data_IF_079794223592
#
_entry.id   IF_079794223592
#
_cell.length_a   1.000
_cell.length_b   1.000
_cell.length_c   1.000
_cell.angle_alpha   90.00
_cell.angle_beta   90.00
_cell.angle_gamma   90.00
#
_symmetry.space_group_name_H-M   'P 1'
#
loop_
_entity.id
_entity.type
_entity.pdbx_description
1 polymer ?
#
# COMPACT_ATOMS: atom_id res chain seq x y z
N UNK A 1 2.39 25.04 4.71
CA UNK A 1 2.22 24.03 4.91
C UNK A 1 2.31 22.88 3.64
N UNK A 2 2.92 22.38 2.98
CA UNK A 2 2.98 21.18 1.88
C UNK A 2 1.91 20.57 2.25
N UNK A 3 0.88 19.96 2.14
CA UNK A 3 0.41 18.30 1.97
C UNK A 3 1.72 17.79 1.11
N UNK A 4 2.09 16.78 1.70
CA UNK A 4 2.47 15.78 0.52
C UNK A 4 1.59 15.10 -0.29
N UNK A 5 2.30 15.01 -2.08
CA UNK A 5 1.29 14.49 -3.08
C UNK A 5 1.37 13.12 -2.64
N UNK A 6 -0.50 12.55 -3.09
CA UNK A 6 -0.51 11.33 -2.22
C UNK A 6 0.07 10.72 -3.92
N UNK A 7 0.53 9.60 -2.88
CA UNK A 7 1.28 8.61 -3.76
C UNK A 7 0.33 7.54 -4.36
N UNK A 8 -0.03 7.77 -5.37
CA UNK A 8 -0.58 7.09 -6.24
C UNK A 8 -0.06 5.81 -7.13
N UNK A 9 -0.45 4.82 -6.66
CA UNK A 9 -0.32 3.26 -6.96
C UNK A 9 -0.96 2.94 -8.17
N UNK A 10 0.62 2.59 -9.33
CA UNK A 10 -0.45 1.38 -10.51
C UNK A 10 -1.21 0.23 -10.49
N UNK A 11 -2.11 0.17 -10.25
CA UNK A 11 -3.59 -1.23 -10.23
C UNK A 11 -2.37 -2.11 -11.13
N UNK A 12 -2.22 -2.04 -12.47
CA UNK A 12 -1.41 -2.84 -13.14
C UNK A 12 -0.26 -3.61 -12.99
N UNK A 13 0.15 -3.84 -11.79
CA UNK A 13 1.34 -3.92 -10.90
C UNK A 13 0.94 -4.61 -9.88
N UNK A 14 0.14 -4.65 -9.42
CA UNK A 14 -0.89 -5.29 -8.64
C UNK A 14 -1.73 -6.97 -8.67
N UNK A 15 -1.65 -7.75 -7.69
CA UNK A 15 -2.70 -8.63 -7.87
C UNK A 15 -4.09 -8.26 -7.34
N UNK A 16 -5.45 -9.01 -7.46
CA UNK A 16 -6.51 -8.68 -7.46
C UNK A 16 -6.39 -8.65 -5.35
N UNK A 17 -5.96 -9.18 -4.92
CA UNK A 17 -5.63 -9.60 -3.33
C UNK A 17 -4.93 -8.21 -3.21
N UNK A 18 -4.22 -7.45 -3.71
CA UNK A 18 -3.13 -6.47 -2.88
C UNK A 18 -4.21 -5.06 -3.29
N UNK A 19 -4.98 -5.37 -4.52
CA UNK A 19 -5.78 -4.24 -5.35
C UNK A 19 -6.97 -4.63 -3.79
N UNK A 20 -7.57 -5.23 -3.25
CA UNK A 20 -8.50 -5.69 -2.45
C UNK A 20 -7.69 -5.33 -0.65
N UNK A 21 -6.65 -4.93 -0.75
CA UNK A 21 -5.94 -4.87 0.71
C UNK A 21 -6.10 -5.65 1.46
N UNK A 22 -6.09 -7.22 0.88
CA UNK A 22 -6.05 -8.56 1.79
C UNK A 22 -4.64 -9.42 1.62
N UNK A 23 -3.38 -8.75 1.38
CA UNK A 23 -2.09 -8.67 0.60
C UNK A 23 -1.20 -7.48 0.80
N UNK A 24 0.02 -7.36 1.20
CA UNK A 24 0.96 -6.83 0.99
C UNK A 24 1.20 -5.93 -0.01
N UNK A 25 1.08 -4.78 -0.28
CA UNK A 25 1.54 -4.27 -1.29
C UNK A 25 2.67 -4.71 -1.78
N UNK A 26 4.17 -5.04 -0.81
CA UNK A 26 5.31 -5.23 -1.31
C UNK A 26 6.10 -6.31 -1.11
N UNK A 27 5.33 -7.38 -0.14
CA UNK A 27 6.09 -8.76 0.47
C UNK A 27 4.49 -10.01 -0.03
N UNK A 28 3.27 -9.11 -0.48
CA UNK A 28 2.18 -9.93 -0.97
C UNK A 28 1.79 -10.93 0.36
N UNK A 29 2.23 -11.43 1.18
CA UNK A 29 1.77 -11.51 2.40
C UNK A 29 0.48 -11.09 2.72
N UNK A 30 -0.71 -12.99 3.36
CA UNK A 30 -2.13 -12.10 3.84
C UNK A 30 -1.91 -12.46 5.01
N UNK A 31 -1.16 -13.21 6.13
CA UNK A 31 -1.36 -13.44 7.52
C UNK A 31 -0.35 -13.01 8.31
N UNK A 32 -0.10 -12.10 9.32
CA UNK A 32 -1.29 -11.16 9.58
C UNK A 32 -1.80 -10.33 8.72
N UNK A 33 -3.39 -9.84 8.74
CA UNK A 33 -3.59 -8.84 7.79
C UNK A 33 -3.18 -8.03 7.58
N UNK A 34 -2.93 -7.30 6.26
CA UNK A 34 -2.24 -6.33 6.30
C UNK A 34 -3.02 -4.92 6.58
N UNK A 35 -2.35 -3.97 7.65
CA UNK A 35 -3.37 -3.12 8.12
C UNK A 35 -2.82 -1.65 8.22
N UNK A 36 -1.52 -1.44 7.05
CA UNK A 36 -1.06 -0.17 7.20
C UNK A 36 -1.58 0.39 5.49
N UNK A 37 -2.23 1.57 5.86
CA UNK A 37 -2.10 2.40 5.01
C UNK A 37 -0.55 2.44 4.35
N UNK A 38 -0.53 2.46 3.09
CA UNK A 38 0.86 3.12 2.00
C UNK A 38 0.35 3.92 0.69
N UNK A 39 -0.64 4.13 0.17
CA UNK A 39 -0.82 4.69 -1.14
C UNK A 39 -2.59 4.48 -1.34
N UNK A 40 -2.55 5.28 -2.62
CA UNK A 40 -3.98 4.68 -2.90
C UNK A 40 -4.01 4.46 -4.39
N UNK A 41 -4.83 3.20 -5.04
CA UNK A 41 -5.18 3.54 -6.21
C UNK A 41 -5.83 4.66 -7.18
N UNK A 42 -5.75 4.70 -8.35
CA UNK A 42 -7.05 5.80 -9.09
C UNK A 42 -8.17 6.13 -8.99
N UNK A 43 -8.86 4.76 -8.35
CA UNK A 43 -10.16 4.68 -7.96
C UNK A 43 -10.48 4.70 -6.62
N UNK A 44 -9.29 5.49 -5.82
CA UNK A 44 -9.60 5.70 -4.24
C UNK A 44 -9.18 4.76 -3.65
N UNK A 45 -9.34 3.36 -4.04
CA UNK A 45 -8.60 2.33 -2.89
C UNK A 45 -7.57 2.60 -2.33
N UNK A 46 -7.77 2.38 -0.88
CA UNK A 46 -6.42 2.29 -0.08
C UNK A 46 -5.40 0.92 -0.18
N UNK A 47 -4.87 1.05 -0.77
CA UNK A 47 -3.58 -0.22 -0.31
C UNK A 47 -2.29 -0.14 1.15
N UNK A 48 -2.61 -1.31 1.51
CA UNK A 48 -1.99 -2.03 2.69
C UNK A 48 -0.37 -2.33 2.70
N UNK A 49 0.08 -2.30 3.47
CA UNK A 49 1.37 -2.78 3.61
C UNK A 49 1.69 -3.71 5.53
N UNK A 50 1.88 -4.63 5.27
CA UNK A 50 2.18 -5.12 6.63
C UNK A 50 3.22 -4.51 7.69
N UNK A 51 3.09 -4.45 8.73
CA UNK A 51 4.14 -3.35 10.06
C UNK A 51 5.68 -3.76 8.99
N UNK A 52 6.07 -4.48 8.85
CA UNK A 52 7.18 -4.48 8.78
C UNK A 52 8.01 -4.20 7.27
N UNK A 53 6.93 -4.35 6.20
CA UNK A 53 7.03 -3.43 4.92
C UNK A 53 7.00 -1.86 5.12
N UNK A 54 5.83 -1.29 5.93
CA UNK A 54 5.79 -0.43 6.32
C UNK A 54 6.65 1.15 6.96
N UNK A 55 7.40 0.34 7.57
CA UNK A 55 7.80 0.89 8.21
C UNK A 55 9.42 1.26 7.26
N UNK A 56 9.79 0.34 6.28
CA UNK A 56 10.49 0.46 5.22
C UNK A 56 10.31 1.69 4.41
N UNK A 57 8.64 1.67 3.66
CA UNK A 57 7.96 2.42 2.52
C UNK A 57 8.11 4.04 3.41
N UNK A 58 7.78 4.13 4.75
CA UNK A 58 7.56 5.32 5.10
C UNK A 58 8.71 6.45 5.22
N UNK A 59 10.14 6.30 4.54
CA UNK A 59 11.16 7.01 4.49
C UNK A 59 10.75 7.84 3.76
N UNK A 60 10.73 9.27 3.37
CA UNK A 60 11.01 10.01 2.71
C UNK A 60 11.90 9.81 1.36
N UNK A 61 11.79 9.68 0.28
CA UNK A 61 12.98 10.03 -0.85
C UNK A 61 12.92 11.35 -1.60
#
# INVERSE_FOLDING_TARGET
>A
MRLADPVIIDPASLTARQRLGRACVVCHKRFPLPRVPVGTLPDGTIVRACEDCARITRSPR
#
